data_IF_939340837471
#
_entry.id   IF_939340837471
#
_cell.length_a   1.000
_cell.length_b   1.000
_cell.length_c   1.000
_cell.angle_alpha   90.00
_cell.angle_beta   90.00
_cell.angle_gamma   90.00
#
_symmetry.space_group_name_H-M   'P 1'
#
loop_
_entity.id
_entity.type
_entity.pdbx_description
1 polymer ?
#
# COMPACT_ATOMS: atom_id res chain seq x y z
N UNK A 1 20.93 -1.75 -31.49
CA UNK A 1 19.95 -2.13 -30.92
C UNK A 1 19.88 -2.10 -29.63
N UNK A 2 19.84 -1.82 -28.89
CA UNK A 2 19.83 -1.71 -27.38
C UNK A 2 18.07 -1.73 -27.06
N UNK A 3 17.64 -2.85 -26.77
CA UNK A 3 16.49 -3.20 -26.13
C UNK A 3 16.08 -2.41 -25.23
N UNK A 4 15.37 -1.30 -25.35
CA UNK A 4 14.82 -0.74 -24.42
C UNK A 4 14.02 -1.51 -23.78
N UNK A 5 14.18 -1.57 -22.34
CA UNK A 5 13.65 -2.72 -21.12
C UNK A 5 12.32 -2.01 -21.36
N UNK A 6 11.32 -2.75 -21.39
CA UNK A 6 9.76 -2.71 -21.45
C UNK A 6 10.30 -2.22 -19.57
N UNK A 7 9.50 -1.00 -19.39
CA UNK A 7 8.43 -0.71 -18.23
C UNK A 7 9.32 -1.25 -16.96
N UNK A 8 10.12 -0.68 -16.47
CA UNK A 8 10.32 -0.88 -15.07
C UNK A 8 9.64 -0.11 -14.04
N UNK A 9 8.75 0.71 -14.74
CA UNK A 9 7.47 1.35 -14.09
C UNK A 9 5.84 0.75 -14.20
N UNK A 10 6.10 -0.25 -15.05
CA UNK A 10 4.42 -1.25 -15.30
C UNK A 10 4.60 -2.41 -14.11
N UNK A 11 5.97 -2.59 -13.16
CA UNK A 11 5.80 -3.36 -11.54
C UNK A 11 5.20 -2.21 -10.81
N UNK A 12 4.27 -2.60 -9.89
CA UNK A 12 3.66 -1.99 -8.69
C UNK A 12 5.17 -0.93 -8.33
N UNK A 13 5.16 0.22 -7.42
CA UNK A 13 5.95 0.97 -6.77
C UNK A 13 6.01 -0.26 -5.48
N UNK A 14 4.71 0.24 -4.88
CA UNK A 14 4.35 -0.53 -3.83
C UNK A 14 3.26 -2.10 -4.15
N UNK A 15 3.22 -2.67 -2.84
CA UNK A 15 2.16 -3.70 -3.28
C UNK A 15 2.16 -4.51 -1.74
N UNK A 16 0.96 -4.04 -1.15
CA UNK A 16 0.67 -5.02 -0.29
C UNK A 16 -0.57 -6.15 -0.52
N UNK A 17 -0.47 -7.57 -0.30
CA UNK A 17 -1.37 -8.74 -0.36
C UNK A 17 -1.52 -9.38 0.63
N UNK A 18 -2.75 -8.82 1.18
CA UNK A 18 -3.33 -9.34 2.06
C UNK A 18 -3.07 -9.00 3.35
N UNK A 19 -2.71 -7.92 3.75
CA UNK A 19 -2.20 -7.25 4.97
C UNK A 19 -2.84 -7.11 6.07
N UNK A 20 -2.67 -8.15 7.05
CA UNK A 20 -3.42 -7.13 8.17
C UNK A 20 -2.11 -6.89 9.33
N UNK A 21 -2.70 -5.57 10.08
CA UNK A 21 -1.70 -5.26 11.41
C UNK A 21 -2.67 -4.73 12.68
N UNK A 22 -2.04 -4.76 13.49
CA UNK A 22 -2.60 -5.37 15.14
C UNK A 22 -1.29 -4.50 15.61
N UNK A 23 -1.42 -3.42 16.64
CA UNK A 23 -0.56 -3.16 17.80
C UNK A 23 -0.64 -3.66 18.69
N UNK A 24 -1.53 -4.76 19.73
CA UNK A 24 -1.51 -5.16 20.84
C UNK A 24 -2.87 -5.90 20.43
N UNK A 25 -3.52 -6.85 21.52
CA UNK A 25 -4.58 -7.57 21.78
C UNK A 25 -5.59 -7.09 21.25
N UNK A 26 -5.66 -5.74 21.20
CA UNK A 26 -7.00 -4.87 21.39
C UNK A 26 -7.83 -5.11 19.88
N UNK A 27 -7.66 -5.64 18.84
CA UNK A 27 -8.50 -5.94 17.60
C UNK A 27 -7.05 -5.58 16.54
N UNK A 28 -8.12 -5.53 15.08
CA UNK A 28 -7.43 -5.57 13.88
C UNK A 28 -7.21 -4.21 13.45
N UNK A 29 -6.28 -3.44 13.20
CA UNK A 29 -6.53 -2.14 12.49
C UNK A 29 -6.64 -1.92 11.25
N UNK A 30 -5.58 -2.92 10.96
CA UNK A 30 -5.69 -3.10 9.25
C UNK A 30 -6.25 -4.60 9.17
N UNK A 31 -7.28 -5.21 8.11
CA UNK A 31 -7.54 -6.76 7.88
C UNK A 31 -7.57 -7.02 6.59
N UNK A 32 -6.41 -7.70 5.57
CA UNK A 32 -6.62 -8.26 4.89
C UNK A 32 -6.88 -7.62 3.79
N UNK A 33 -5.74 -6.40 3.90
CA UNK A 33 -5.60 -5.32 2.75
C UNK A 33 -4.71 -5.25 1.69
N UNK A 34 -5.22 -5.75 0.27
CA UNK A 34 -4.63 -5.67 -0.69
C UNK A 34 -4.32 -4.37 -1.12
N UNK A 35 -3.42 -3.68 -1.66
CA UNK A 35 -2.81 -2.28 -1.99
C UNK A 35 -1.96 -2.45 -3.20
N UNK A 36 -1.85 -2.01 -4.60
CA UNK A 36 -1.14 -1.55 -5.38
C UNK A 36 -1.23 0.08 -5.78
N UNK A 37 0.12 0.15 -5.79
CA UNK A 37 0.37 1.77 -6.05
C UNK A 37 1.21 1.67 -7.23
N UNK A 38 1.06 2.44 -8.22
CA UNK A 38 1.93 2.63 -9.41
C UNK A 38 3.18 3.70 -8.93
N UNK A 39 4.09 3.33 -10.15
CA UNK A 39 5.28 4.57 -9.88
C UNK A 39 4.93 5.99 -10.64
N UNK A 40 5.25 6.81 -9.71
CA UNK A 40 5.00 8.23 -10.52
C UNK A 40 3.09 8.40 -9.95
N UNK A 41 2.62 7.16 -9.77
CA UNK A 41 1.18 7.85 -9.01
C UNK A 41 1.47 8.39 -7.99
N UNK A 42 0.10 9.26 -7.69
CA UNK A 42 -0.14 10.21 -6.84
C UNK A 42 -1.69 10.12 -6.26
N UNK A 43 -1.67 8.90 -5.34
CA UNK A 43 -2.76 8.89 -4.39
C UNK A 43 -3.32 9.39 -2.85
N UNK A 44 -4.68 9.67 -3.28
CA UNK A 44 -5.22 10.07 -1.64
C UNK A 44 -5.83 8.70 -0.62
N UNK A 45 -4.92 9.10 0.43
CA UNK A 45 -5.67 7.93 1.67
C UNK A 45 -6.91 8.96 2.60
N UNK A 46 -7.97 8.54 2.27
CA UNK A 46 -8.93 9.28 3.19
C UNK A 46 -9.62 8.08 3.82
N UNK A 47 -10.59 9.28 4.65
CA UNK A 47 -11.62 8.23 5.55
C UNK A 47 -11.45 8.66 7.22
N UNK A 48 -12.26 8.46 8.23
CA UNK A 48 -12.97 8.82 9.29
C UNK A 48 -11.44 8.54 9.72
N UNK A 49 -11.31 9.56 11.21
CA UNK A 49 -10.54 9.26 12.28
C UNK A 49 -10.09 7.85 12.86
N UNK A 50 -9.59 7.62 13.24
CA UNK A 50 -9.33 5.70 13.53
C UNK A 50 -9.77 4.93 12.28
N UNK A 51 -9.74 5.49 11.44
CA UNK A 51 -9.77 3.89 10.01
C UNK A 51 -8.58 3.60 9.62
N UNK A 52 -7.32 3.57 10.41
CA UNK A 52 -6.22 2.52 9.83
C UNK A 52 -5.10 3.76 9.36
N UNK A 53 -5.60 4.79 8.95
CA UNK A 53 -4.62 5.45 7.72
C UNK A 53 -3.34 5.70 8.31
N UNK A 54 -2.86 6.49 9.32
CA UNK A 54 -1.46 6.52 9.51
C UNK A 54 -0.76 5.28 9.94
N UNK A 55 -1.92 4.26 10.15
CA UNK A 55 -1.16 2.78 10.21
C UNK A 55 -0.84 1.90 9.00
N UNK A 56 -1.68 2.07 7.77
CA UNK A 56 -1.32 2.01 6.91
C UNK A 56 -0.23 2.46 6.08
N UNK A 57 -0.23 3.93 6.68
CA UNK A 57 1.27 4.85 5.97
C UNK A 57 2.72 4.08 6.86
N UNK A 58 2.42 3.75 7.68
CA UNK A 58 3.55 3.14 8.40
C UNK A 58 4.10 2.20 7.70
N UNK A 59 3.52 1.36 7.08
CA UNK A 59 4.06 -0.17 6.41
C UNK A 59 4.86 0.41 4.82
N UNK A 60 4.43 1.40 4.18
CA UNK A 60 5.08 2.00 3.06
C UNK A 60 6.04 2.64 3.55
#
# INVERSE_FOLDING_TARGET
MTQLRPDIFDEAAVRLDAVTLRYDASGEILSGIDLALKPGSFSFLTGASGAGKSSLLKLL
#
